data_IF_325942785694
#
_entry.id   IF_325942785694
#
_cell.length_a   1.000
_cell.length_b   1.000
_cell.length_c   1.000
_cell.angle_alpha   90.00
_cell.angle_beta   90.00
_cell.angle_gamma   90.00
#
_symmetry.space_group_name_H-M   'P 1'
#
loop_
_entity.id
_entity.type
_entity.pdbx_description
1 polymer ?
#
# COMPACT_ATOMS: atom_id res chain seq x y z
N UNK A 1 8.08 -14.49 -11.03
CA UNK A 1 7.16 -13.37 -11.46
C UNK A 1 8.20 -12.41 -11.83
N UNK A 2 7.45 -11.67 -13.00
CA UNK A 2 8.75 -10.98 -14.10
C UNK A 2 8.22 -9.21 -13.20
N UNK A 3 9.19 -8.72 -13.10
CA UNK A 3 9.42 -7.25 -12.69
C UNK A 3 8.74 -6.13 -14.16
N UNK A 4 7.68 -6.31 -14.56
CA UNK A 4 6.84 -6.09 -15.82
C UNK A 4 5.91 -6.06 -15.62
N UNK A 5 5.00 -4.44 -15.81
CA UNK A 5 3.78 -4.28 -15.54
C UNK A 5 3.47 -3.78 -16.90
N UNK A 6 2.01 -4.49 -17.22
CA UNK A 6 0.85 -3.88 -18.50
C UNK A 6 0.52 -2.40 -18.40
N UNK A 7 0.70 -1.71 -18.91
CA UNK A 7 -0.25 -0.38 -19.08
C UNK A 7 -1.18 -0.32 -20.68
N UNK A 8 -2.41 -0.88 -19.80
CA UNK A 8 -3.27 -0.25 -21.32
C UNK A 8 -4.16 0.52 -21.23
N UNK A 9 -3.95 1.28 -22.34
CA UNK A 9 -4.93 2.28 -22.88
C UNK A 9 -5.20 2.97 -21.67
N UNK A 10 -4.35 3.72 -21.19
CA UNK A 10 -3.93 4.86 -20.52
C UNK A 10 -3.69 5.93 -20.84
N UNK A 11 -4.03 7.00 -20.90
CA UNK A 11 -4.01 8.27 -21.12
C UNK A 11 -2.30 8.99 -21.48
N UNK A 12 -1.59 9.46 -22.32
CA UNK A 12 -0.36 9.84 -22.71
C UNK A 12 0.14 10.03 -21.68
N UNK A 13 -0.58 11.52 -20.93
CA UNK A 13 -0.31 12.19 -19.61
C UNK A 13 -0.10 11.50 -18.23
N UNK A 14 -1.40 10.76 -18.48
CA UNK A 14 -1.16 9.79 -16.77
C UNK A 14 -0.22 8.56 -16.81
N UNK A 15 0.38 7.99 -18.20
CA UNK A 15 0.87 7.36 -18.41
C UNK A 15 2.67 7.80 -17.66
N UNK A 16 2.72 9.44 -18.40
CA UNK A 16 3.89 10.31 -18.21
C UNK A 16 3.91 10.52 -16.39
N UNK A 17 2.84 11.11 -16.02
CA UNK A 17 2.86 11.12 -14.67
C UNK A 17 3.41 9.89 -14.12
N UNK A 18 2.82 8.71 -13.99
CA UNK A 18 2.99 7.60 -12.96
C UNK A 18 4.73 7.41 -13.14
N UNK A 19 5.83 7.19 -14.28
CA UNK A 19 6.37 7.09 -14.85
C UNK A 19 7.14 8.25 -14.06
N UNK A 20 7.02 9.79 -14.22
CA UNK A 20 7.63 10.71 -13.03
C UNK A 20 7.82 10.58 -11.57
N UNK A 21 6.71 9.82 -11.56
CA UNK A 21 6.51 9.99 -9.88
C UNK A 21 7.35 8.73 -9.69
N UNK A 22 7.17 7.43 -10.43
CA UNK A 22 7.83 6.53 -9.51
C UNK A 22 9.60 6.92 -10.26
N UNK A 23 10.07 7.60 -10.45
CA UNK A 23 11.44 8.03 -10.62
C UNK A 23 11.95 9.04 -9.94
N UNK A 24 10.46 10.14 -9.41
CA UNK A 24 11.57 11.06 -8.36
C UNK A 24 11.06 11.17 -7.53
N UNK A 25 9.38 10.67 -7.17
CA UNK A 25 8.78 11.14 -5.68
C UNK A 25 8.34 10.05 -5.25
N UNK A 26 8.97 8.60 -5.48
CA UNK A 26 8.68 7.41 -4.90
C UNK A 26 9.92 7.10 -4.05
N UNK A 27 10.33 6.86 -2.71
CA UNK A 27 11.78 6.52 -1.79
C UNK A 27 11.26 5.59 -0.71
N UNK A 28 11.92 4.21 -0.87
CA UNK A 28 11.59 3.34 0.40
C UNK A 28 9.84 3.35 -0.26
N UNK A 29 9.56 2.71 -0.79
CA UNK A 29 7.81 2.44 -1.58
C UNK A 29 6.86 3.72 -1.41
N UNK A 30 7.49 4.56 -0.77
CA UNK A 30 6.12 6.01 -0.39
C UNK A 30 6.63 7.09 -1.16
N UNK A 31 5.36 7.54 -1.53
CA UNK A 31 5.08 9.15 -2.09
C UNK A 31 5.56 10.14 -0.88
N UNK A 32 6.85 10.68 -1.63
CA UNK A 32 7.51 12.02 -1.33
C UNK A 32 6.70 12.90 -1.81
N UNK A 33 7.11 14.23 -0.93
CA UNK A 33 6.31 15.55 -1.60
C UNK A 33 6.60 15.74 -2.41
N UNK A 34 6.12 16.17 -3.71
CA UNK A 34 6.06 16.60 -5.16
C UNK A 34 7.35 17.57 -5.23
N UNK A 35 8.27 17.63 -5.50
CA UNK A 35 9.51 18.64 -5.35
C UNK A 35 8.78 19.21 -6.95
N UNK A 36 9.54 20.52 -7.24
CA UNK A 36 9.31 21.00 -8.79
C UNK A 36 10.12 20.17 -9.11
N UNK A 37 10.51 19.15 -9.70
CA UNK A 37 11.24 18.25 -10.76
C UNK A 37 11.01 18.46 -11.82
N UNK A 38 12.01 19.21 -12.94
CA UNK A 38 11.99 19.31 -14.86
C UNK A 38 11.21 18.06 -15.17
N UNK A 39 9.98 17.96 -16.05
CA UNK A 39 9.76 16.83 -16.57
C UNK A 39 10.50 16.10 -17.82
N UNK A 40 11.38 15.30 -17.13
CA UNK A 40 12.40 14.27 -18.62
C UNK A 40 11.30 14.17 -19.36
N UNK A 41 11.67 14.13 -20.50
CA UNK A 41 10.91 13.67 -22.26
C UNK A 41 10.95 12.21 -21.63
N UNK A 42 9.70 11.75 -21.62
CA UNK A 42 9.09 10.71 -21.42
C UNK A 42 8.34 10.05 -22.98
N UNK A 43 8.51 8.58 -23.45
CA UNK A 43 7.56 8.52 -24.56
C UNK A 43 6.70 7.74 -24.23
N UNK A 44 5.55 7.57 -24.69
CA UNK A 44 4.29 7.05 -23.99
C UNK A 44 4.27 5.79 -24.85
N UNK A 45 4.88 5.88 -26.05
CA UNK A 45 4.90 4.70 -26.37
C UNK A 45 5.95 3.63 -26.66
N UNK A 46 6.94 3.96 -25.93
CA UNK A 46 7.89 2.94 -25.54
C UNK A 46 8.32 2.44 -24.25
N UNK A 47 8.83 0.90 -23.49
CA UNK A 47 8.62 0.33 -22.18
C UNK A 47 9.73 1.68 -21.73
N UNK A 48 9.10 1.57 -20.21
CA UNK A 48 9.99 2.39 -19.54
C UNK A 48 10.74 2.06 -18.58
N UNK A 49 11.92 1.86 -18.47
CA UNK A 49 12.92 1.16 -17.23
C UNK A 49 13.03 1.78 -16.01
N UNK A 50 12.76 1.25 -15.12
CA UNK A 50 12.59 2.39 -13.86
C UNK A 50 13.34 1.74 -12.49
N UNK A 51 14.12 1.53 -11.96
CA UNK A 51 14.98 1.22 -10.73
C UNK A 51 13.97 1.97 -9.10
N UNK A 52 13.16 1.24 -8.72
CA UNK A 52 12.69 1.49 -7.68
C UNK A 52 14.03 1.17 -6.31
N UNK A 53 14.05 2.24 -5.41
CA UNK A 53 15.04 1.93 -4.37
C UNK A 53 13.87 1.45 -2.96
N UNK A 54 13.47 0.54 -2.50
CA UNK A 54 12.96 0.14 -1.12
C UNK A 54 13.77 -0.32 -0.45
N UNK A 55 12.93 -0.16 1.30
CA UNK A 55 13.61 -0.59 2.41
C UNK A 55 14.00 -2.32 2.17
N UNK A 56 13.46 -3.37 1.37
CA UNK A 56 13.82 -4.39 0.97
C UNK A 56 15.20 -4.84 0.33
N UNK A 57 15.19 -3.19 -0.62
CA UNK A 57 16.24 -3.66 -1.94
C UNK A 57 15.73 -2.62 -2.97
N UNK A 58 16.72 -2.62 -3.98
CA UNK A 58 16.43 -2.11 -4.79
C UNK A 58 15.56 -3.28 -6.52
N UNK A 59 15.34 -2.57 -7.02
CA UNK A 59 14.62 -3.72 -8.76
C UNK A 59 14.28 -2.82 -9.60
N UNK A 60 14.73 -3.38 -10.52
CA UNK A 60 14.26 -2.42 -11.92
C UNK A 60 12.92 -3.14 -12.78
N UNK A 61 11.98 -2.15 -13.08
CA UNK A 61 10.76 -2.67 -13.21
C UNK A 61 10.51 -2.03 -14.40
N UNK A 62 9.95 -2.92 -15.39
CA UNK A 62 9.72 -2.81 -16.70
C UNK A 62 8.26 -2.06 -16.92
N UNK A 63 7.82 -0.80 -17.32
CA UNK A 63 6.17 -0.39 -17.42
C UNK A 63 6.41 -0.32 -19.21
N UNK A 64 5.63 -1.06 -19.22
CA UNK A 64 5.07 -1.44 -20.98
C UNK A 64 4.08 -0.91 -21.49
N UNK A 65 3.62 0.23 -22.27
CA UNK A 65 2.56 0.97 -23.08
C UNK A 65 2.03 -0.47 -23.77
N UNK A 66 0.51 -0.37 -23.52
CA UNK A 66 0.07 -1.51 -24.32
C UNK A 66 -1.49 -0.64 -24.81
N UNK A 67 -1.89 -0.98 -26.16
CA UNK A 67 -3.16 -0.09 -26.53
C UNK A 67 -4.14 -1.18 -26.55
N UNK A 68 -3.95 -2.77 -25.83
CA UNK A 68 -5.31 -3.54 -25.89
C UNK A 68 -4.64 -4.29 -25.16
N UNK A 69 -5.73 -5.38 -24.42
CA UNK A 69 -4.99 -6.54 -23.43
C UNK A 69 -5.13 -7.60 -24.26
N UNK A 70 -5.34 -7.49 -25.51
CA UNK A 70 -4.51 -8.64 -26.48
C UNK A 70 -3.37 -8.85 -26.60
N UNK A 71 -3.16 -7.40 -26.65
CA UNK A 71 -1.15 -7.96 -26.63
C UNK A 71 -0.76 -7.87 -25.30
N UNK A 72 -1.47 -7.58 -24.35
CA UNK A 72 -0.81 -7.92 -23.14
C UNK A 72 -1.20 -9.61 -22.22
N UNK A 73 -1.54 -10.24 -23.18
CA UNK A 73 -2.17 -11.48 -23.06
C UNK A 73 -1.01 -12.17 -22.91
N UNK A 74 0.25 -12.74 -21.62
CA UNK A 74 1.15 -13.52 -21.36
C UNK A 74 1.14 -13.34 -20.46
N UNK A 75 2.32 -14.60 -19.64
CA UNK A 75 2.38 -15.20 -18.58
C UNK A 75 3.54 -14.66 -18.04
N UNK A 76 4.27 -13.81 -18.85
CA UNK A 76 5.54 -12.72 -18.34
C UNK A 76 5.12 -11.49 -17.52
N UNK A 77 3.57 -11.15 -17.42
CA UNK A 77 3.34 -9.86 -16.71
C UNK A 77 3.27 -10.23 -15.01
N UNK A 78 4.25 -9.16 -13.70
CA UNK A 78 3.82 -9.32 -13.02
C UNK A 78 2.63 -8.47 -12.22
N UNK A 79 2.13 -7.51 -13.22
CA UNK A 79 0.88 -6.47 -13.14
C UNK A 79 0.40 -5.86 -14.38
N UNK A 80 -1.25 -5.79 -14.12
CA UNK A 80 -2.24 -4.93 -15.17
C UNK A 80 -2.36 -4.12 -14.47
N UNK A 81 -2.71 -2.80 -15.32
CA UNK A 81 -2.80 -1.55 -15.09
C UNK A 81 -4.04 -0.74 -16.40
N UNK A 82 -5.46 -1.06 -16.38
CA UNK A 82 -5.65 -0.94 -17.49
C UNK A 82 -7.11 0.60 -17.15
N UNK A 83 -7.31 1.24 -18.18
CA UNK A 83 -8.56 2.38 -17.98
C UNK A 83 -9.69 1.32 -18.34
N UNK A 84 -11.04 1.98 -17.26
CA UNK A 84 -12.25 1.69 -17.57
C UNK A 84 -12.83 1.34 -18.67
N UNK A 85 -12.75 1.68 -19.35
CA UNK A 85 -13.38 2.22 -20.52
C UNK A 85 -12.47 0.95 -21.63
N UNK A 86 -11.42 0.34 -21.74
CA UNK A 86 -10.73 -0.75 -22.45
C UNK A 86 -11.63 -1.65 -22.56
N UNK A 87 -11.55 -1.81 -23.78
CA UNK A 87 -12.44 -3.34 -24.27
C UNK A 87 -12.04 -4.46 -23.69
N UNK A 88 -12.84 -5.01 -23.31
CA UNK A 88 -11.89 -6.31 -22.71
C UNK A 88 -11.32 -6.64 -21.44
N UNK A 89 -11.62 -5.25 -20.78
CA UNK A 89 -11.13 -5.34 -19.05
C UNK A 89 -11.27 -6.50 -18.26
N UNK A 90 -12.37 -7.57 -18.30
CA UNK A 90 -12.49 -8.52 -17.76
C UNK A 90 -11.81 -9.68 -17.89
N UNK A 91 -10.96 -9.86 -19.50
CA UNK A 91 -9.74 -10.63 -19.25
C UNK A 91 -8.94 -10.89 -18.34
N UNK A 92 -8.14 -9.20 -17.51
CA UNK A 92 -7.18 -8.92 -16.39
C UNK A 92 -7.79 -9.93 -15.74
N UNK A 93 -8.82 -10.55 -15.25
CA UNK A 93 -9.04 -11.51 -14.35
C UNK A 93 -8.70 -12.91 -14.78
N UNK A 94 -8.29 -13.45 -15.79
CA UNK A 94 -8.23 -14.46 -16.64
C UNK A 94 -6.21 -14.87 -16.73
N UNK A 95 -6.22 -13.80 -16.37
CA UNK A 95 -4.69 -13.99 -16.07
C UNK A 95 -4.04 -13.48 -15.25
N UNK A 96 -4.69 -13.75 -14.11
CA UNK A 96 -3.97 -13.25 -12.58
C UNK A 96 -3.37 -13.62 -11.78
N UNK A 97 -2.00 -13.82 -12.50
CA UNK A 97 -0.67 -14.54 -12.05
C UNK A 97 -0.04 -13.40 -11.31
N UNK A 98 -0.09 -12.20 -11.49
CA UNK A 98 0.22 -10.94 -10.69
C UNK A 98 -0.97 -10.61 -9.56
N UNK A 99 0.14 -10.03 -8.38
CA UNK A 99 -0.47 -9.12 -7.03
C UNK A 99 -0.76 -7.89 -7.70
N UNK A 100 -0.26 -7.10 -8.70
CA UNK A 100 -0.65 -5.58 -9.14
C UNK A 100 -1.82 -6.03 -9.71
N UNK A 101 -3.10 -5.48 -9.92
CA UNK A 101 -4.12 -5.62 -11.03
C UNK A 101 -4.72 -4.29 -10.75
N UNK A 102 -4.83 -3.48 -11.14
CA UNK A 102 -5.83 -2.05 -10.79
C UNK A 102 -6.33 -1.62 -12.57
N UNK A 103 -7.49 -0.93 -11.95
CA UNK A 103 -8.28 -0.41 -13.30
C UNK A 103 -8.74 1.22 -12.86
N UNK A 104 -8.09 2.10 -13.09
CA UNK A 104 -8.33 3.41 -13.07
C UNK A 104 -9.74 4.35 -14.22
N UNK A 105 -10.48 5.13 -13.77
CA UNK A 105 -11.79 5.24 -14.10
C UNK A 105 -12.40 6.39 -13.24
N UNK A 106 -13.62 6.47 -13.67
CA UNK A 106 -14.82 7.31 -13.19
C UNK A 106 -16.00 7.06 -12.11
N UNK A 107 -15.29 5.96 -11.86
CA UNK A 107 -16.49 4.94 -10.82
C UNK A 107 -17.48 4.41 -11.70
N UNK A 108 -17.43 4.08 -12.67
CA UNK A 108 -18.27 2.93 -13.77
C UNK A 108 -17.99 1.55 -13.32
N UNK A 109 -16.56 1.06 -12.92
CA UNK A 109 -16.60 -0.65 -12.53
C UNK A 109 -16.59 -0.68 -10.97
N UNK A 110 -16.47 0.38 -10.18
CA UNK A 110 -16.42 -0.06 -9.15
C UNK A 110 -16.54 -1.29 -8.17
N UNK A 111 -18.13 -1.84 -8.32
CA UNK A 111 -18.45 -2.76 -7.72
C UNK A 111 -18.18 -3.57 -8.86
N UNK A 112 -17.65 -3.84 -10.11
CA UNK A 112 -17.37 -5.24 -10.45
C UNK A 112 -15.66 -5.00 -10.29
N UNK A 113 -14.90 -4.37 -9.84
CA UNK A 113 -13.36 -4.37 -9.11
C UNK A 113 -13.36 -5.19 -7.77
N UNK A 114 -14.54 -4.44 -7.11
CA UNK A 114 -14.84 -5.38 -5.58
C UNK A 114 -15.23 -6.27 -6.05
N UNK A 115 -15.97 -7.02 -6.73
CA UNK A 115 -15.98 -8.70 -6.56
C UNK A 115 -15.30 -9.66 -7.25
N UNK A 116 -14.06 -8.68 -7.78
CA UNK A 116 -13.07 -9.71 -8.71
C UNK A 116 -11.78 -9.16 -7.89
N UNK A 117 -11.86 -8.71 -6.39
CA UNK A 117 -10.78 -8.49 -5.90
C UNK A 117 -9.16 -7.71 -6.59
N UNK A 118 -9.73 -6.61 -7.64
CA UNK A 118 -9.46 -5.86 -8.60
C UNK A 118 -8.99 -4.20 -8.11
N UNK A 119 -8.15 -4.22 -7.62
CA UNK A 119 -7.82 -2.48 -7.01
C UNK A 119 -8.53 -1.32 -8.19
N UNK A 120 -9.64 -0.83 -7.36
CA UNK A 120 -10.27 0.55 -8.56
C UNK A 120 -9.67 1.62 -7.50
N UNK A 121 -9.00 2.39 -8.84
CA UNK A 121 -8.36 3.82 -8.99
C UNK A 121 -8.91 5.11 -9.29
N UNK A 122 -9.97 5.75 -8.51
CA UNK A 122 -11.25 7.24 -9.19
C UNK A 122 -10.00 8.28 -9.67
N UNK A 123 -10.05 8.54 -10.91
CA UNK A 123 -9.63 9.31 -11.52
C UNK A 123 -9.57 10.86 -10.94
N UNK A 124 -9.11 11.28 -10.52
CA UNK A 124 -9.09 12.62 -9.74
C UNK A 124 -8.49 13.56 -10.79
N UNK A 125 -9.11 14.84 -11.04
CA UNK A 125 -8.47 16.17 -11.83
C UNK A 125 -7.38 16.29 -10.92
N UNK A 126 -6.21 16.60 -11.33
CA UNK A 126 -4.68 16.83 -11.18
C UNK A 126 -5.04 18.40 -9.74
N UNK A 127 -6.13 18.39 -9.48
CA UNK A 127 -5.65 19.61 -8.72
C UNK A 127 -5.48 19.41 -6.93
N UNK A 128 -6.10 18.53 -6.81
CA UNK A 128 -5.87 18.40 -5.06
C UNK A 128 -4.34 17.75 -4.58
N UNK A 129 -3.63 18.51 -4.07
CA UNK A 129 -2.21 18.49 -3.80
C UNK A 129 -1.81 17.24 -2.76
N UNK A 130 -3.15 17.05 -1.76
CA UNK A 130 -2.87 16.88 -0.38
C UNK A 130 -3.36 15.89 -0.36
N UNK A 131 -3.97 15.01 -1.21
CA UNK A 131 -4.43 13.67 -1.11
C UNK A 131 -3.71 12.56 -2.02
N UNK A 132 -2.91 11.54 -1.68
CA UNK A 132 -2.58 10.77 -2.27
C UNK A 132 -3.46 9.67 -3.12
N UNK A 133 -4.41 10.40 -3.89
CA UNK A 133 -5.39 9.83 -4.80
C UNK A 133 -5.36 10.02 -5.98
N UNK A 134 -5.70 8.67 -7.23
CA UNK A 134 -5.62 9.07 -8.47
C UNK A 134 -3.68 8.06 -8.72
N UNK A 135 -3.48 9.09 -9.63
CA UNK A 135 -2.23 8.51 -10.08
C UNK A 135 -1.12 8.48 -9.03
N UNK A 136 -0.96 9.09 -8.55
CA UNK A 136 0.32 8.84 -6.97
C UNK A 136 -0.18 7.29 -6.47
N UNK A 137 -1.40 7.01 -6.28
CA UNK A 137 -1.87 5.97 -5.49
C UNK A 137 -1.33 4.44 -6.49
N UNK A 138 -1.32 4.88 -8.05
CA UNK A 138 -1.19 3.89 -8.90
C UNK A 138 0.85 3.48 -8.48
N UNK A 139 1.28 4.86 -8.73
CA UNK A 139 2.82 4.66 -8.38
C UNK A 139 3.16 3.97 -7.00
N UNK A 140 2.74 4.40 -6.41
CA UNK A 140 2.86 3.49 -4.25
C UNK A 140 2.64 2.11 -4.96
N UNK A 141 1.36 2.15 -5.62
CA UNK A 141 1.11 0.66 -5.48
C UNK A 141 2.38 -0.44 -6.47
N UNK A 142 2.58 0.07 -7.94
CA UNK A 142 3.67 -0.65 -8.32
C UNK A 142 4.98 -0.26 -7.38
N UNK A 143 4.93 0.57 -6.78
CA UNK A 143 6.41 0.59 -5.46
C UNK A 143 6.50 -0.45 -4.52
N UNK A 144 5.17 -0.62 -3.87
CA UNK A 144 5.07 -1.36 -2.80
C UNK A 144 4.55 -3.07 -3.30
N UNK A 145 3.86 -3.53 -4.64
CA UNK A 145 3.83 -4.98 -4.63
C UNK A 145 5.27 -5.86 -4.46
N UNK A 146 5.09 -6.93 -4.27
CA UNK A 146 6.05 -7.62 -3.75
C UNK A 146 6.64 -8.50 -4.63
N UNK A 147 7.52 -7.61 -5.29
CA UNK A 147 8.25 -7.96 -7.20
C UNK A 147 9.70 -8.64 -6.44
N UNK A 148 10.40 -8.96 -6.77
CA UNK A 148 11.65 -9.93 -7.20
C UNK A 148 12.81 -9.11 -7.32
N UNK A 149 12.60 -8.64 -5.99
CA UNK A 149 14.09 -7.52 -5.30
C UNK A 149 15.29 -8.31 -5.75
N UNK A 150 16.50 -8.00 -6.55
CA UNK A 150 17.38 -8.17 -7.10
C UNK A 150 18.49 -8.00 -6.09
N UNK A 151 18.66 -7.35 -5.13
CA UNK A 151 19.68 -7.09 -4.58
C UNK A 151 19.24 -6.47 -2.54
N UNK A 152 19.21 -7.01 -1.97
CA UNK A 152 18.51 -7.25 -0.74
C UNK A 152 19.65 -5.75 -0.11
N UNK A 153 18.99 -4.76 0.57
CA UNK A 153 20.19 -3.41 1.35
C UNK A 153 21.04 -4.44 2.24
N UNK A 154 22.40 -3.60 1.32
CA UNK A 154 23.47 -3.98 2.67
C UNK A 154 23.00 -4.27 3.83
N UNK A 155 23.24 -4.99 4.80
CA UNK A 155 22.87 -5.40 5.60
C UNK A 155 22.99 -4.34 6.62
N UNK A 156 22.46 -3.55 7.39
CA UNK A 156 22.40 -3.08 8.32
C UNK A 156 22.86 -3.87 9.91
N UNK A 157 24.20 -3.59 9.79
CA UNK A 157 24.50 -4.69 11.31
C UNK A 157 23.29 -4.57 12.60
N UNK A 158 22.96 -5.93 12.42
CA UNK A 158 21.99 -6.33 13.12
C UNK A 158 22.39 -5.85 15.00
N UNK A 159 23.81 -6.33 14.84
CA UNK A 159 24.55 -6.05 16.37
C UNK A 159 24.55 -4.55 17.05
N UNK A 160 24.10 -3.23 16.19
CA UNK A 160 24.00 -1.65 16.31
C UNK A 160 22.49 -1.61 16.50
N UNK A 161 21.43 -2.65 16.60
CA UNK A 161 19.70 -2.41 16.89
C UNK A 161 19.76 -3.39 18.27
N UNK A 162 20.08 -4.70 18.23
CA UNK A 162 20.34 -5.49 19.60
C UNK A 162 20.95 -5.06 20.71
N UNK A 163 22.16 -3.97 20.45
CA UNK A 163 22.46 -3.54 21.81
C UNK A 163 21.49 -2.48 22.79
N UNK A 164 21.17 -3.04 24.10
CA UNK A 164 20.34 -2.53 25.11
C UNK A 164 20.91 -1.23 25.26
N UNK A 165 20.36 -0.36 25.10
CA UNK A 165 20.43 1.41 25.84
C UNK A 165 21.54 1.31 26.77
N UNK A 166 22.79 1.78 26.75
CA UNK A 166 23.88 1.77 27.42
C UNK A 166 23.54 2.73 29.03
N UNK A 167 23.28 1.59 29.71
CA UNK A 167 22.94 2.14 31.22
C UNK A 167 23.73 3.18 31.26
N UNK A 168 23.55 4.52 31.33
CA UNK A 168 23.78 5.76 31.99
C UNK A 168 24.62 4.96 33.68
N UNK A 169 25.59 5.41 33.65
CA UNK A 169 26.39 5.80 35.15
C UNK A 169 25.31 5.93 36.34
N UNK A 170 24.83 4.68 37.08
CA UNK A 170 24.39 4.83 38.56
C UNK A 170 24.28 6.28 39.07
N UNK A 171 23.53 6.74 39.24
CA UNK A 171 22.99 7.49 40.66
C UNK A 171 21.51 7.12 41.38
N UNK A 172 21.85 6.62 42.57
CA UNK A 172 21.59 6.92 43.92
C UNK A 172 20.12 6.12 44.09
N UNK A 173 20.10 4.84 44.42
CA UNK A 173 18.95 4.52 45.40
C UNK A 173 18.41 4.95 46.28
N UNK A 174 16.76 5.63 46.22
CA UNK A 174 16.31 5.93 47.36
C UNK A 174 15.14 4.65 47.44
N UNK A 175 15.09 3.64 48.43
CA UNK A 175 13.70 3.29 48.34
C UNK A 175 12.46 4.03 48.92
N UNK A 176 11.29 4.14 48.46
CA UNK A 176 10.28 4.45 49.36
C UNK A 176 8.92 3.15 49.06
N UNK A 177 9.37 1.89 49.83
CA UNK A 177 7.94 1.37 50.12
C UNK A 177 6.97 2.26 50.66
N UNK A 178 5.64 1.83 50.07
CA UNK A 178 4.13 1.66 50.99
C UNK A 178 3.14 2.53 49.95
N UNK A 179 1.95 2.16 50.18
CA UNK A 179 1.19 0.81 50.08
C UNK A 179 -0.12 0.43 49.38
N UNK A 180 -0.52 -0.35 49.25
CA UNK A 180 -1.33 -1.02 48.38
C UNK A 180 -2.44 0.08 49.28
N UNK A 181 -3.45 0.99 48.33
CA UNK A 181 -5.09 1.00 48.47
C UNK A 181 -6.05 0.49 47.26
N UNK A 182 -6.56 -0.35 47.55
CA UNK A 182 -8.18 -0.50 46.78
C UNK A 182 -8.53 0.82 46.86
N UNK A 183 -8.66 0.67 44.87
CA UNK A 183 -9.95 1.69 44.57
C UNK A 183 -10.55 0.76 43.33
N UNK A 184 -11.77 0.61 43.47
CA UNK A 184 -12.16 -0.07 41.94
C UNK A 184 -12.21 0.91 40.99
N UNK A 185 -11.88 0.11 40.01
CA UNK A 185 -11.79 0.84 38.28
C UNK A 185 -11.56 -0.59 37.93
N UNK A 186 -12.29 0.00 36.59
CA UNK A 186 -12.75 -0.89 35.66
C UNK A 186 -12.23 -2.18 35.03
N UNK A 187 -12.43 -3.03 34.56
CA UNK A 187 -11.43 -4.06 33.50
C UNK A 187 -11.63 -3.28 32.38
N UNK A 188 -10.54 -2.23 32.40
CA UNK A 188 -9.49 -1.92 30.94
C UNK A 188 -8.65 -2.97 30.89
N UNK A 189 -8.87 -4.22 30.24
CA UNK A 189 -7.69 -4.67 29.91
C UNK A 189 -6.78 -3.93 28.87
N UNK A 190 -5.47 -3.45 29.26
CA UNK A 190 -4.60 -2.39 28.67
C UNK A 190 -4.39 -3.82 27.56
N UNK A 191 -5.24 -3.19 26.07
CA UNK A 191 -4.66 -3.72 24.91
C UNK A 191 -3.67 -3.71 24.16
N UNK A 192 -2.64 -4.29 24.24
CA UNK A 192 -1.38 -4.05 23.61
C UNK A 192 -1.39 -4.23 22.75
N UNK A 193 -0.56 -3.48 21.69
CA UNK A 193 -0.98 -3.27 20.16
C UNK A 193 -0.58 -4.81 19.59
N UNK A 194 0.32 -5.82 20.23
CA UNK A 194 0.63 -7.37 19.43
C UNK A 194 -0.76 -7.43 19.91
N UNK A 195 -2.09 -7.72 20.72
CA UNK A 195 -2.82 -8.04 21.27
C UNK A 195 -3.95 -7.87 19.99
N UNK A 196 -4.03 -6.27 20.02
CA UNK A 196 -4.64 -5.51 18.38
C UNK A 196 -4.18 -6.45 17.36
N UNK A 197 -3.18 -6.42 17.12
CA UNK A 197 -2.44 -7.00 15.78
C UNK A 197 -2.81 -8.78 15.46
N UNK A 198 -2.93 -9.49 16.87
CA UNK A 198 -3.62 -10.74 16.28
C UNK A 198 -5.09 -10.80 16.69
N UNK A 199 -5.90 -10.05 16.82
CA UNK A 199 -7.14 -9.85 16.80
C UNK A 199 -7.56 -9.87 15.49
N UNK A 200 -6.88 -8.35 14.77
CA UNK A 200 -7.11 -8.41 12.63
C UNK A 200 -6.89 -9.72 12.24
N UNK A 201 -5.55 -10.14 12.56
CA UNK A 201 -5.43 -11.44 11.95
C UNK A 201 -6.59 -12.79 11.67
N UNK A 202 -7.22 -12.39 13.05
CA UNK A 202 -8.21 -13.38 13.58
C UNK A 202 -9.56 -12.90 12.29
N UNK A 203 -10.32 -11.71 12.86
CA UNK A 203 -11.07 -11.21 11.87
C UNK A 203 -10.32 -10.91 10.42
N UNK A 204 -9.58 -10.79 9.76
CA UNK A 204 -9.18 -11.25 8.33
C UNK A 204 -9.62 -13.31 8.20
N UNK A 205 -8.70 -13.44 9.02
CA UNK A 205 -8.99 -15.42 8.92
C UNK A 205 -10.72 -15.61 8.47
N UNK A 206 -11.52 -15.15 9.61
CA UNK A 206 -12.78 -15.17 9.81
C UNK A 206 -13.96 -14.65 8.93
N UNK A 207 -13.42 -13.26 8.02
CA UNK A 207 -13.90 -13.03 7.11
C UNK A 207 -13.86 -13.93 6.01
N UNK A 208 -12.70 -14.21 5.50
CA UNK A 208 -12.60 -15.17 4.97
C UNK A 208 -13.06 -16.69 4.30
N UNK A 209 -13.36 -16.86 5.49
CA UNK A 209 -13.99 -18.23 5.56
C UNK A 209 -15.47 -18.23 6.01
N UNK A 210 -16.05 -17.35 6.17
CA UNK A 210 -17.69 -16.46 6.05
C UNK A 210 -18.57 -16.51 4.86
N UNK A 211 -19.38 -16.98 4.24
CA UNK A 211 -20.10 -16.82 3.37
C UNK A 211 -21.06 -15.80 3.35
N UNK A 212 -21.69 -15.37 4.61
CA UNK A 212 -22.50 -14.47 5.16
C UNK A 212 -22.18 -13.23 4.76
N UNK A 213 -22.42 -11.93 4.18
CA UNK A 213 -22.14 -11.04 3.82
C UNK A 213 -22.35 -10.48 5.04
N UNK A 214 -23.82 -10.32 5.81
CA UNK A 214 -23.72 -10.20 6.94
C UNK A 214 -22.73 -10.21 8.44
N UNK A 215 -22.39 -11.22 8.79
CA UNK A 215 -20.97 -11.21 9.42
C UNK A 215 -19.84 -11.01 8.80
N UNK A 216 -19.39 -10.76 7.79
CA UNK A 216 -18.30 -10.79 6.75
C UNK A 216 -18.45 -8.52 7.41
N UNK A 217 -19.46 -8.02 7.14
CA UNK A 217 -19.64 -6.47 7.56
C UNK A 217 -19.16 -6.39 9.12
N UNK A 218 -20.10 -6.98 9.71
CA UNK A 218 -19.46 -6.91 11.19
C UNK A 218 -18.21 -7.25 11.66
N UNK A 219 -17.24 -8.26 10.94
CA UNK A 219 -16.08 -7.98 11.15
C UNK A 219 -14.98 -7.16 10.58
N UNK A 220 -15.64 -6.42 9.58
CA UNK A 220 -14.81 -5.42 9.04
C UNK A 220 -15.29 -3.96 9.99
N UNK A 221 -16.66 -3.73 10.23
CA UNK A 221 -17.01 -2.44 11.41
C UNK A 221 -15.55 -3.08 12.93
N UNK A 222 -15.93 -4.01 13.60
CA UNK A 222 -14.85 -4.88 14.29
C UNK A 222 -13.55 -4.71 14.23
N UNK A 223 -12.85 -4.32 13.15
CA UNK A 223 -11.43 -3.99 12.82
C UNK A 223 -11.35 -2.82 12.65
N UNK A 224 -11.91 -2.11 11.86
CA UNK A 224 -12.06 -0.48 12.09
C UNK A 224 -12.13 0.46 13.26
N UNK A 225 -12.91 -0.19 14.21
CA UNK A 225 -12.84 0.47 15.50
C UNK A 225 -11.53 -0.03 16.08
N UNK A 226 -11.44 -1.39 16.66
CA UNK A 226 -9.77 -1.60 16.70
C UNK A 226 -8.74 -0.80 16.46
N UNK A 227 -9.11 -0.59 15.34
CA UNK A 227 -7.95 0.71 14.49
C UNK A 227 -7.99 1.98 14.94
N UNK A 228 -9.36 2.30 14.66
CA UNK A 228 -9.63 3.80 15.52
C UNK A 228 -9.19 3.96 16.71
N UNK A 229 -8.92 2.79 17.63
CA UNK A 229 -8.22 3.16 19.09
C UNK A 229 -6.77 3.30 19.25
N UNK A 230 -6.17 2.87 18.33
CA UNK A 230 -4.27 3.15 18.04
C UNK A 230 -4.23 3.94 17.46
N UNK A 231 -5.10 4.74 16.26
CA UNK A 231 -4.57 5.43 15.59
C UNK A 231 -5.17 7.13 15.80
N UNK A 232 -5.90 6.90 17.12
CA UNK A 232 -5.98 7.99 17.78
C UNK A 232 -7.09 8.96 16.74
N UNK A 233 -7.96 8.35 17.03
CA UNK A 233 -9.13 9.54 17.16
C UNK A 233 -9.91 9.77 18.76
N UNK A 234 -8.75 10.14 19.27
CA UNK A 234 -8.87 11.45 20.07
C UNK A 234 -9.69 12.82 20.22
N UNK A 235 -11.34 12.72 19.82
CA UNK A 235 -12.23 13.47 19.98
C UNK A 235 -11.77 14.34 21.45
N UNK A 236 -10.78 14.88 21.67
CA UNK A 236 -10.66 15.92 22.49
C UNK A 236 -11.80 17.25 21.58
N UNK A 237 -13.20 16.92 22.28
CA UNK A 237 -13.93 17.83 22.05
C UNK A 237 -13.74 19.06 22.85
N UNK A 238 -12.57 20.27 22.61
CA UNK A 238 -12.74 21.34 23.07
C UNK A 238 -14.01 22.12 23.51
N UNK A 239 -14.37 21.88 25.02
CA UNK A 239 -15.52 22.79 25.57
C UNK A 239 -14.84 24.00 25.73
#
# INVERSE_FOLDING_TARGET
>A
MSNKVAVINLKPEEFKEIVHTLKHHITNGRLNKKENVEYEPINEHETQRITITHKYGSIDIELVPLQSIEEGITDEWGGYICEENTPNYQKITQYNAGELNMIIGNGKLLDWCIDNGIEYVDRQAIEDENNAEGIDRIAEAIANNPWNFSQQPQRYNEDLLLQPPQQLPNTSKQELTKPINETTQSDEKDLTLETALNKLLDYKRRAAQTTDMNERRKLAEEAALLMAQFMGDSSEEDD
#
